data_IF_501349071304
#
_entry.id   IF_501349071304
#
_cell.length_a   1.000
_cell.length_b   1.000
_cell.length_c   1.000
_cell.angle_alpha   90.00
_cell.angle_beta   90.00
_cell.angle_gamma   90.00
#
_symmetry.space_group_name_H-M   'P 1'
#
loop_
_entity.id
_entity.type
_entity.pdbx_description
1 polymer ?
#
# COMPACT_ATOMS: atom_id res chain seq x y z
N UNK A 1 -16.42 16.16 -13.91
CA UNK A 1 -16.02 16.96 -13.18
C UNK A 1 -14.59 17.26 -13.72
N UNK A 2 -14.68 18.62 -13.12
CA UNK A 2 -13.78 19.80 -13.89
C UNK A 2 -12.70 19.97 -12.65
N UNK A 3 -11.29 20.29 -13.07
CA UNK A 3 -10.39 20.45 -12.05
C UNK A 3 -9.00 19.77 -12.09
N UNK A 4 -8.15 20.17 -11.85
CA UNK A 4 -6.67 19.78 -11.74
C UNK A 4 -6.92 18.14 -11.11
N UNK A 5 -5.77 17.39 -11.84
CA UNK A 5 -5.87 15.11 -11.77
C UNK A 5 -5.86 15.23 -10.14
N UNK A 6 -5.29 15.96 -9.30
CA UNK A 6 -4.70 15.64 -7.76
C UNK A 6 -6.61 15.98 -7.25
N UNK A 7 -7.01 17.35 -7.82
CA UNK A 7 -8.50 17.85 -7.47
C UNK A 7 -9.70 16.13 -7.83
N UNK A 8 -9.38 16.27 -8.73
CA UNK A 8 -10.54 15.01 -9.34
C UNK A 8 -10.22 13.81 -8.20
N UNK A 9 -8.88 13.24 -7.94
CA UNK A 9 -8.51 12.26 -7.37
C UNK A 9 -9.48 12.56 -5.92
N UNK A 10 -8.73 13.53 -5.21
CA UNK A 10 -9.59 14.36 -3.63
C UNK A 10 -11.27 13.58 -3.62
N UNK A 11 -11.56 14.48 -4.14
CA UNK A 11 -13.20 14.33 -4.73
C UNK A 11 -13.46 12.65 -4.52
N UNK A 12 -12.86 11.64 -5.80
CA UNK A 12 -13.13 10.61 -5.36
C UNK A 12 -12.87 9.85 -4.18
N UNK A 13 -11.81 10.16 -3.76
CA UNK A 13 -11.34 9.82 -2.74
C UNK A 13 -12.65 9.42 -1.21
N UNK A 14 -13.45 10.90 -1.42
CA UNK A 14 -14.19 10.72 -0.82
C UNK A 14 -15.38 10.06 -0.29
N UNK A 15 -15.33 9.60 -1.43
CA UNK A 15 -16.61 8.54 -1.95
C UNK A 15 -16.09 7.01 -1.61
N UNK A 16 -14.87 6.97 -1.26
CA UNK A 16 -14.66 5.46 -0.08
C UNK A 16 -13.73 5.32 0.90
N UNK A 17 -13.35 6.49 1.18
CA UNK A 17 -12.42 6.39 2.70
C UNK A 17 -13.20 6.49 3.89
N UNK A 18 -13.36 5.87 4.39
CA UNK A 18 -13.83 6.01 6.22
C UNK A 18 -12.82 5.56 7.08
N UNK A 19 -12.06 6.23 7.55
CA UNK A 19 -11.51 6.04 8.76
C UNK A 19 -12.06 5.16 9.84
N UNK A 20 -11.67 4.62 10.08
CA UNK A 20 -11.51 3.57 11.30
C UNK A 20 -12.90 2.04 11.11
N UNK A 21 -12.97 2.35 9.97
CA UNK A 21 -14.10 0.89 9.86
C UNK A 21 -13.38 0.16 10.03
N UNK A 22 -14.17 -0.95 10.57
CA UNK A 22 -14.10 -1.84 10.70
C UNK A 22 -14.02 -3.34 9.94
N UNK A 23 -13.17 -4.06 9.57
CA UNK A 23 -12.47 -5.71 8.91
C UNK A 23 -14.33 -6.07 8.84
N UNK A 24 -15.21 -6.15 9.18
CA UNK A 24 -16.11 -6.64 9.34
C UNK A 24 -17.18 -6.07 8.71
N UNK A 25 -17.23 -5.02 8.96
CA UNK A 25 -18.42 -3.88 8.21
C UNK A 25 -17.92 -4.00 6.60
N UNK A 26 -16.31 -3.79 6.36
CA UNK A 26 -16.36 -3.50 4.71
C UNK A 26 -16.78 -4.87 3.83
N UNK A 27 -16.78 -6.12 4.25
CA UNK A 27 -17.02 -7.29 3.95
C UNK A 27 -18.76 -7.38 3.75
N UNK A 28 -19.68 -7.11 5.03
CA UNK A 28 -20.93 -7.07 4.67
C UNK A 28 -21.63 -6.04 3.52
N UNK A 29 -22.11 -6.64 2.68
CA UNK A 29 -23.15 -6.21 1.54
C UNK A 29 -23.79 -5.18 2.40
N UNK A 30 -24.37 -5.25 2.85
CA UNK A 30 -25.46 -4.25 3.61
C UNK A 30 -25.00 -3.29 4.11
N UNK A 31 -23.70 -3.50 4.60
CA UNK A 31 -23.35 -2.33 5.89
C UNK A 31 -22.62 -1.12 4.95
N UNK A 32 -23.15 0.17 5.32
CA UNK A 32 -22.61 1.56 4.70
C UNK A 32 -21.35 1.84 4.29
N UNK A 33 -20.69 0.97 4.98
CA UNK A 33 -19.01 1.00 4.67
C UNK A 33 -18.84 -0.62 4.22
N UNK A 34 -19.38 -1.01 2.68
CA UNK A 34 -18.87 -2.24 2.29
C UNK A 34 -18.13 -1.45 1.40
N UNK A 35 -17.02 -2.41 1.08
CA UNK A 35 -15.59 -1.82 0.05
C UNK A 35 -15.04 -0.57 0.58
N UNK A 36 -15.54 0.16 1.60
CA UNK A 36 -14.59 1.21 2.08
C UNK A 36 -13.51 1.05 2.26
N UNK A 37 -12.35 2.36 2.08
CA UNK A 37 -10.56 1.86 2.39
C UNK A 37 -10.67 2.63 3.88
N UNK A 38 -10.04 1.99 5.16
CA UNK A 38 -10.05 2.55 5.89
C UNK A 38 -8.93 3.11 6.59
N UNK A 39 -7.57 2.39 5.97
CA UNK A 39 -6.17 3.02 6.39
C UNK A 39 -6.05 4.14 5.11
N UNK A 40 -5.37 4.93 5.97
CA UNK A 40 -5.07 6.46 5.50
C UNK A 40 -3.77 5.73 4.26
N UNK A 41 -3.01 5.61 4.69
CA UNK A 41 -1.72 4.57 4.23
C UNK A 41 -2.05 3.73 2.70
N UNK A 42 -2.97 3.14 2.72
CA UNK A 42 -4.04 2.35 2.02
C UNK A 42 -4.96 3.65 1.12
N UNK A 43 -5.64 4.34 1.29
CA UNK A 43 -5.86 5.53 0.62
C UNK A 43 -5.20 6.21 -0.11
N UNK A 44 -4.25 6.84 0.27
CA UNK A 44 -2.54 7.23 -0.17
C UNK A 44 -1.95 6.65 -1.34
N UNK A 45 -1.75 5.57 -1.30
CA UNK A 45 -1.13 4.56 -2.26
C UNK A 45 -2.19 4.40 -3.54
N UNK A 46 -3.50 4.24 -3.00
CA UNK A 46 -4.03 4.05 -4.25
C UNK A 46 -4.52 5.63 -5.01
N UNK A 47 -4.58 6.40 -3.97
CA UNK A 47 -4.90 8.31 -4.81
C UNK A 47 -3.59 8.06 -5.54
N UNK A 48 -2.27 7.80 -5.16
CA UNK A 48 -0.96 8.17 -6.16
C UNK A 48 -1.23 7.12 -7.08
N UNK A 49 -1.65 5.94 -7.19
CA UNK A 49 -1.84 5.57 -8.44
C UNK A 49 -2.76 5.77 -9.22
N UNK A 50 -4.01 6.44 -8.90
CA UNK A 50 -5.17 6.78 -9.76
C UNK A 50 -4.04 8.46 -10.47
N UNK A 51 -3.77 9.14 -9.56
CA UNK A 51 -2.84 10.39 -10.15
C UNK A 51 -2.09 9.84 -11.52
N UNK A 52 -1.43 8.89 -11.31
CA UNK A 52 -0.43 8.37 -12.27
C UNK A 52 -1.36 8.24 -13.86
N UNK A 53 -2.47 7.27 -13.26
CA UNK A 53 -3.18 6.62 -14.21
C UNK A 53 -4.15 8.15 -14.92
N UNK A 54 -4.52 9.03 -14.27
CA UNK A 54 -5.12 10.00 -14.95
C UNK A 54 -4.15 11.02 -15.73
N UNK A 55 -3.05 11.16 -14.85
CA UNK A 55 -1.93 11.96 -15.65
C UNK A 55 -1.28 11.18 -17.20
N UNK A 56 -1.43 9.57 -17.31
CA UNK A 56 -2.02 8.99 -18.72
C UNK A 56 -2.45 8.98 -19.31
N UNK A 57 -3.82 9.25 -18.55
CA UNK A 57 -5.09 9.48 -19.80
C UNK A 57 -4.65 10.47 -20.34
N UNK A 58 -4.78 12.24 -19.67
CA UNK A 58 -4.68 13.10 -19.88
C UNK A 58 -3.03 13.36 -20.98
N UNK A 59 -2.07 12.57 -21.23
CA UNK A 59 -1.30 12.72 -22.04
C UNK A 59 -0.95 11.75 -23.53
N UNK A 60 -2.27 10.57 -23.25
CA UNK A 60 -2.40 9.83 -24.27
C UNK A 60 -3.28 9.61 -24.89
N UNK A 61 -4.67 10.32 -24.25
CA UNK A 61 -6.11 10.33 -24.58
C UNK A 61 -6.30 11.39 -24.17
N UNK A 62 -5.85 12.60 -24.18
CA UNK A 62 -6.28 14.27 -23.71
C UNK A 62 -7.70 14.11 -22.79
N UNK A 63 -8.10 13.02 -22.10
CA UNK A 63 -9.17 12.87 -21.27
C UNK A 63 -9.14 13.98 -20.11
N UNK A 64 -9.07 14.83 -19.90
CA UNK A 64 -9.47 15.90 -18.88
C UNK A 64 -10.70 15.52 -17.88
N UNK A 65 -12.04 14.44 -18.18
CA UNK A 65 -13.03 14.20 -17.55
C UNK A 65 -13.19 12.78 -16.83
N UNK A 66 -12.29 12.04 -15.78
CA UNK A 66 -12.34 11.20 -15.21
C UNK A 66 -13.96 10.15 -15.17
N UNK A 67 -14.73 10.62 -15.07
CA UNK A 67 -16.08 10.25 -15.43
C UNK A 67 -16.35 9.95 -16.73
N UNK A 68 -15.37 10.23 -17.59
CA UNK A 68 -15.36 9.49 -19.21
C UNK A 68 -14.18 8.38 -19.49
N UNK A 69 -13.88 7.83 -18.42
CA UNK A 69 -12.62 6.72 -18.61
C UNK A 69 -13.77 5.40 -18.40
N UNK A 70 -13.15 4.27 -19.80
CA UNK A 70 -13.71 3.61 -19.90
C UNK A 70 -13.11 2.20 -19.79
N UNK A 71 -13.34 0.91 -19.77
CA UNK A 71 -13.02 -0.02 -20.09
C UNK A 71 -11.70 0.06 -21.10
N UNK A 72 -11.71 0.47 -22.25
CA UNK A 72 -10.44 0.63 -22.93
C UNK A 72 -9.38 1.73 -22.31
N UNK A 73 -9.82 2.06 -21.77
CA UNK A 73 -8.60 3.03 -21.07
C UNK A 73 -7.86 2.54 -19.80
N UNK A 74 -8.41 1.61 -19.46
CA UNK A 74 -8.25 0.47 -18.04
C UNK A 74 -7.27 -0.28 -18.54
N UNK A 75 -7.45 -0.73 -19.83
CA UNK A 75 -6.77 -2.16 -20.47
C UNK A 75 -5.50 -1.20 -21.21
N UNK A 76 -5.73 -0.19 -21.50
CA UNK A 76 -4.30 0.63 -22.17
C UNK A 76 -3.62 0.78 -21.44
N UNK A 77 -3.97 1.24 -19.83
CA UNK A 77 -3.09 1.70 -18.73
C UNK A 77 -2.58 0.40 -18.25
N UNK A 78 -3.04 -0.59 -18.13
CA UNK A 78 -2.67 -2.00 -17.58
C UNK A 78 -1.08 -3.04 -18.83
N UNK A 79 -1.98 -2.65 -19.37
CA UNK A 79 -1.11 -2.97 -20.82
C UNK A 79 -0.14 -2.40 -21.03
N UNK A 80 0.16 -0.81 -20.83
CA UNK A 80 1.59 0.10 -20.74
C UNK A 80 2.34 -0.49 -19.38
N UNK A 81 1.67 -0.49 -18.50
CA UNK A 81 2.11 -1.06 -17.08
C UNK A 81 2.78 -2.01 -16.91
N UNK A 82 2.45 -3.49 -17.63
CA UNK A 82 2.82 -4.73 -18.25
C UNK A 82 3.74 -4.80 -19.20
N UNK A 83 4.01 -4.07 -19.54
CA UNK A 83 5.11 -3.71 -20.78
C UNK A 83 6.74 -3.02 -19.91
N UNK A 84 6.29 -1.74 -19.23
CA UNK A 84 7.22 -0.97 -18.98
C UNK A 84 7.80 -1.57 -17.84
N UNK A 85 6.69 -1.95 -16.75
CA UNK A 85 7.15 -2.04 -14.98
C UNK A 85 6.31 -3.39 -15.14
N UNK A 86 6.85 -4.57 -15.20
CA UNK A 86 6.99 -5.99 -15.34
C UNK A 86 6.87 -6.97 -13.80
N UNK A 87 6.01 -6.29 -12.94
CA UNK A 87 6.35 -6.50 -11.78
C UNK A 87 5.08 -7.45 -11.33
N UNK A 88 4.81 -8.43 -10.85
CA UNK A 88 3.50 -9.24 -10.67
C UNK A 88 2.47 -8.26 -9.78
N UNK A 89 3.56 -8.03 -8.08
CA UNK A 89 3.33 -7.23 -7.31
C UNK A 89 2.45 -6.21 -7.36
N UNK A 90 3.43 -4.69 -7.95
CA UNK A 90 2.76 -3.61 -8.31
C UNK A 90 1.97 -3.94 -9.45
N UNK A 91 1.59 -5.09 -10.52
CA UNK A 91 0.33 -4.96 -11.19
C UNK A 91 -0.73 -5.44 -10.34
N UNK A 92 -0.70 -6.35 -9.57
CA UNK A 92 -1.62 -6.75 -8.49
C UNK A 92 -2.17 -5.04 -7.52
N UNK A 93 -1.04 -4.29 -7.29
CA UNK A 93 -1.53 -3.24 -6.56
C UNK A 93 -2.12 -2.31 -7.30
N UNK A 94 -1.99 -2.43 -8.34
CA UNK A 94 -2.70 -1.10 -10.09
C UNK A 94 -3.89 -1.87 -9.81
N UNK A 95 -4.07 -3.00 -10.01
CA UNK A 95 -5.29 -3.33 -10.60
C UNK A 95 -6.58 -3.17 -8.94
N UNK A 96 -5.95 -3.51 -7.82
CA UNK A 96 -6.79 -3.41 -6.68
C UNK A 96 -6.86 -1.69 -6.77
N UNK A 97 -6.06 -0.76 -7.02
CA UNK A 97 -6.57 0.71 -7.07
C UNK A 97 -7.48 0.85 -7.64
N UNK A 98 -7.57 0.42 -9.21
CA UNK A 98 -8.56 0.61 -10.42
C UNK A 98 -9.96 -0.38 -10.01
N UNK A 99 -9.82 -1.10 -9.25
CA UNK A 99 -11.29 -1.57 -8.65
C UNK A 99 -11.48 -0.78 -7.53
N UNK A 100 -10.98 0.07 -6.87
CA UNK A 100 -11.23 1.03 -5.77
C UNK A 100 -11.42 2.50 -6.66
N UNK A 101 -11.37 2.81 -7.68
CA UNK A 101 -11.46 3.98 -8.28
C UNK A 101 -12.67 3.57 -9.15
N UNK A 102 -12.70 2.59 -10.24
CA UNK A 102 -14.54 1.96 -10.20
C UNK A 102 -15.75 2.24 -8.98
N UNK A 103 -15.39 2.02 -8.00
CA UNK A 103 -16.60 2.20 -7.00
C UNK A 103 -16.45 3.48 -6.56
N UNK A 104 -15.19 4.18 -6.54
CA UNK A 104 -15.59 5.48 -6.40
C UNK A 104 -16.09 6.38 -7.19
N UNK A 105 -15.86 6.14 -8.36
CA UNK A 105 -16.59 6.99 -9.39
C UNK A 105 -18.43 6.24 -9.63
N UNK A 106 -18.40 5.14 -9.42
CA UNK A 106 -20.02 4.47 -9.25
C UNK A 106 -20.86 5.43 -8.14
N UNK A 107 -19.93 5.54 -6.87
CA UNK A 107 -20.37 6.38 -5.67
C UNK A 107 -20.37 7.73 -6.09
N UNK A 108 -19.43 8.59 -6.77
CA UNK A 108 -19.56 9.49 -7.21
C UNK A 108 -20.82 10.50 -7.83
N UNK A 109 -20.59 9.40 -9.26
CA UNK A 109 -22.13 9.37 -9.98
C UNK A 109 -23.53 9.42 -9.58
N UNK A 110 -23.27 8.40 -8.32
CA UNK A 110 -24.68 8.41 -7.76
C UNK A 110 -25.23 9.11 -6.66
N UNK A 111 -24.04 9.83 -5.62
CA UNK A 111 -24.11 10.80 -4.76
C UNK A 111 -24.23 12.23 -5.52
N UNK A 112 -23.56 12.69 -5.80
CA UNK A 112 -23.09 13.70 -7.02
C UNK A 112 -24.26 14.08 -7.92
N UNK A 113 -24.39 13.21 -8.89
CA UNK A 113 -25.19 13.72 -9.98
C UNK A 113 -26.22 12.87 -10.03
N UNK A 114 -26.56 12.07 -8.71
CA UNK A 114 -28.13 11.31 -8.93
C UNK A 114 -28.27 10.31 -9.34
N UNK A 115 -27.14 9.88 -10.22
CA UNK A 115 -27.53 9.15 -11.30
C UNK A 115 -26.65 7.84 -11.18
N UNK A 116 -27.29 6.79 -11.55
CA UNK A 116 -26.60 5.69 -11.74
C UNK A 116 -25.52 5.25 -12.84
N UNK A 117 -24.66 5.65 -12.45
CA UNK A 117 -23.62 5.44 -14.14
C UNK A 117 -23.03 4.32 -13.82
N UNK A 118 -22.63 3.10 -14.64
CA UNK A 118 -22.21 2.05 -14.78
C UNK A 118 -20.62 1.92 -15.21
N UNK A 119 -19.58 1.36 -14.36
CA UNK A 119 -18.15 1.68 -14.68
C UNK A 119 -17.87 -0.04 -14.63
N UNK A 120 -16.87 -0.55 -15.68
CA UNK A 120 -16.70 -1.78 -15.69
C UNK A 120 -14.93 -1.90 -16.00
N UNK A 121 -14.13 -1.83 -14.73
CA UNK A 121 -12.80 -2.34 -15.00
C UNK A 121 -12.35 -3.79 -15.28
N UNK A 122 -13.61 -4.70 -14.97
CA UNK A 122 -13.68 -6.29 -14.78
C UNK A 122 -11.94 -6.42 -15.92
N UNK A 123 -11.98 -5.61 -17.26
CA UNK A 123 -10.22 -6.24 -17.52
C UNK A 123 -9.23 -6.10 -16.71
N UNK A 124 -9.10 -5.34 -16.25
CA UNK A 124 -7.70 -5.70 -15.23
C UNK A 124 -7.75 -7.01 -14.89
N UNK A 125 -9.11 -7.89 -14.61
CA UNK A 125 -7.97 -9.30 -14.04
C UNK A 125 -7.53 -9.99 -15.12
N UNK A 126 -8.26 -10.09 -16.45
CA UNK A 126 -7.71 -10.68 -17.76
C UNK A 126 -6.15 -10.20 -17.68
N UNK A 127 -6.07 -8.82 -17.95
CA UNK A 127 -4.25 -8.68 -18.00
C UNK A 127 -3.65 -9.40 -16.66
N UNK A 128 -3.71 -9.17 -15.72
CA UNK A 128 -3.01 -9.57 -14.54
C UNK A 128 -3.17 -11.36 -15.10
N UNK A 129 -4.15 -11.62 -15.22
CA UNK A 129 -4.16 -13.58 -15.37
C UNK A 129 -2.79 -13.86 -16.58
N UNK A 130 -2.79 -12.68 -17.58
CA UNK A 130 -1.90 -12.89 -18.63
C UNK A 130 -0.48 -12.54 -18.06
N UNK A 131 -0.31 -11.59 -17.27
CA UNK A 131 0.44 -11.43 -16.07
C UNK A 131 1.74 -12.40 -15.55
N UNK A 132 0.67 -13.73 -15.08
CA UNK A 132 0.68 -14.92 -13.72
C UNK A 132 1.55 -15.73 -15.14
N UNK A 133 1.54 -15.70 -15.98
CA UNK A 133 2.47 -17.01 -17.47
C UNK A 133 4.18 -15.77 -17.76
N UNK A 134 3.74 -14.54 -17.59
CA UNK A 134 5.00 -13.96 -17.73
C UNK A 134 6.05 -14.16 -16.43
N UNK A 135 7.50 -14.92 -17.09
CA UNK A 135 8.32 -15.30 -15.59
C UNK A 135 8.54 -14.19 -15.27
N UNK A 136 7.75 -13.83 -14.02
CA UNK A 136 8.25 -12.04 -13.57
C UNK A 136 9.78 -12.46 -13.46
N UNK A 137 10.45 -11.31 -13.23
CA UNK A 137 12.13 -11.12 -13.50
C UNK A 137 11.99 -11.72 -11.73
N UNK A 138 12.75 -12.59 -11.46
CA UNK A 138 12.73 -12.99 -10.31
C UNK A 138 13.73 -11.80 -9.20
N UNK A 139 12.66 -10.82 -8.44
CA UNK A 139 13.37 -10.26 -8.19
C UNK A 139 14.18 -11.11 -7.39
N UNK A 140 15.49 -10.69 -7.44
CA UNK A 140 16.90 -11.12 -6.78
C UNK A 140 16.74 -10.40 -5.22
N UNK A 141 15.86 -11.22 -4.20
CA UNK A 141 15.61 -10.91 -3.10
C UNK A 141 16.77 -11.47 -1.80
N UNK A 142 17.52 -12.09 -2.80
CA UNK A 142 18.33 -12.61 -1.81
C UNK A 142 19.75 -11.52 -1.70
N UNK A 143 19.57 -10.47 -2.04
CA UNK A 143 20.91 -9.45 -2.27
C UNK A 143 20.51 -8.22 -1.24
N UNK A 144 18.94 -8.40 -0.84
CA UNK A 144 18.59 -7.06 0.01
C UNK A 144 19.00 -6.99 1.66
N UNK A 145 19.86 -8.07 2.05
CA UNK A 145 20.93 -7.85 3.41
C UNK A 145 22.18 -7.25 2.75
N UNK A 146 22.29 -6.41 3.62
CA UNK A 146 23.79 -5.73 4.05
C UNK A 146 24.85 -7.07 4.34
N UNK A 147 25.65 -6.61 3.37
CA UNK A 147 26.94 -7.59 3.70
C UNK A 147 27.51 -7.58 5.01
N UNK A 148 27.35 -6.29 5.58
CA UNK A 148 27.90 -5.78 6.92
C UNK A 148 27.04 -4.79 7.66
N UNK A 149 26.08 -5.21 8.42
CA UNK A 149 24.93 -4.22 8.98
C UNK A 149 25.43 -3.46 9.95
N UNK A 150 26.55 -4.07 10.45
CA UNK A 150 27.42 -3.39 11.72
C UNK A 150 27.87 -2.10 11.65
N UNK A 151 28.55 -2.58 10.34
CA UNK A 151 29.55 -1.26 9.83
C UNK A 151 28.40 0.20 9.37
N UNK A 152 27.17 -0.23 8.47
CA UNK A 152 26.23 0.78 8.28
C UNK A 152 25.59 1.38 9.34
N UNK A 153 25.34 0.66 10.65
CA UNK A 153 24.82 1.66 11.76
C UNK A 153 25.66 1.70 12.66
N UNK A 154 27.44 1.45 12.80
CA UNK A 154 28.07 2.67 13.19
C UNK A 154 28.21 3.69 12.51
N UNK A 155 27.77 3.90 11.29
CA UNK A 155 28.08 4.87 10.44
C UNK A 155 26.90 6.00 10.46
N UNK A 156 25.50 5.50 11.62
CA UNK A 156 24.40 6.45 11.79
C UNK A 156 25.14 7.82 12.43
N UNK A 157 24.72 8.61 12.07
CA UNK A 157 25.49 10.33 13.06
C UNK A 157 24.29 10.41 13.92
N UNK A 158 22.73 9.78 14.41
CA UNK A 158 21.94 9.60 15.27
C UNK A 158 22.07 8.54 16.32
N UNK A 159 22.49 8.79 17.23
CA UNK A 159 22.56 7.91 18.48
C UNK A 159 21.41 6.87 18.42
N UNK A 160 20.27 7.53 18.49
CA UNK A 160 18.62 7.06 18.06
C UNK A 160 18.56 6.07 17.58
N UNK A 161 19.30 6.75 16.14
CA UNK A 161 18.53 5.64 15.09
C UNK A 161 19.86 4.75 14.91
N UNK A 162 20.68 4.87 15.35
CA UNK A 162 21.69 3.54 15.64
C UNK A 162 20.81 2.43 16.48
N UNK A 163 20.48 3.14 17.86
CA UNK A 163 20.12 2.09 18.83
C UNK A 163 18.75 0.89 18.17
N UNK A 164 18.31 1.79 17.17
CA UNK A 164 16.89 1.35 16.44
C UNK A 164 17.13 0.44 15.48
N UNK A 165 18.34 0.71 15.10
CA UNK A 165 18.82 -0.10 13.88
C UNK A 165 19.46 -1.18 14.48
N UNK A 166 19.96 -1.25 15.64
CA UNK A 166 20.89 -2.62 16.12
C UNK A 166 19.44 -3.25 16.71
N UNK A 167 18.20 -2.52 17.28
CA UNK A 167 17.09 -3.26 18.10
C UNK A 167 16.65 -4.38 16.60
N UNK A 168 16.68 -3.66 15.71
CA UNK A 168 15.56 -4.10 14.22
C UNK A 168 16.69 -5.30 13.81
N UNK A 169 18.33 -5.21 13.89
CA UNK A 169 19.05 -6.58 13.28
C UNK A 169 19.19 -7.28 14.29
N UNK A 170 19.25 -7.13 15.73
CA UNK A 170 19.68 -8.62 17.03
C UNK A 170 17.88 -8.83 17.02
N UNK A 171 16.98 -8.46 17.07
CA UNK A 171 15.20 -8.78 17.49
C UNK A 171 14.43 -9.29 16.54
N UNK A 172 14.93 -8.76 15.31
CA UNK A 172 14.07 -8.97 13.94
C UNK A 172 12.67 -8.24 13.89
N UNK A 173 13.03 -7.18 14.52
CA UNK A 173 11.13 -6.26 15.02
C UNK A 173 11.52 -5.34 13.85
N UNK A 174 10.17 -4.93 13.46
CA UNK A 174 9.65 -3.95 12.50
C UNK A 174 10.00 -2.40 12.70
N UNK A 175 10.23 -1.41 12.39
CA UNK A 175 10.94 -0.34 12.29
C UNK A 175 9.16 0.68 13.38
N UNK A 176 8.22 0.25 13.03
CA UNK A 176 7.42 0.83 13.62
C UNK A 176 7.16 0.31 15.11
N UNK A 177 7.42 -1.17 15.22
CA UNK A 177 7.28 -1.65 16.66
C UNK A 177 8.39 -1.18 17.45
N UNK A 178 9.57 -1.04 17.14
CA UNK A 178 10.91 -0.04 17.42
C UNK A 178 10.36 1.01 18.15
N UNK A 179 9.77 1.52 16.78
CA UNK A 179 9.64 3.50 17.62
C UNK A 179 8.89 3.97 18.44
N UNK A 180 7.76 2.17 18.89
CA UNK A 180 6.62 2.09 20.22
C UNK A 180 7.45 1.79 21.39
N UNK A 181 8.42 1.27 21.21
CA UNK A 181 9.09 0.49 23.21
C UNK A 181 9.06 2.12 23.97
N UNK A 182 8.32 1.53 24.76
CA UNK A 182 8.90 2.43 25.81
C UNK A 182 9.97 1.83 27.22
N UNK A 183 10.24 2.51 27.96
CA UNK A 183 10.76 2.16 29.63
C UNK A 183 10.55 0.88 29.77
N UNK A 184 9.11 0.87 29.96
CA UNK A 184 8.86 0.25 30.81
C UNK A 184 8.52 -1.32 30.01
N UNK A 185 8.97 -1.43 28.86
CA UNK A 185 9.07 -2.87 27.86
C UNK A 185 10.52 -3.63 27.94
N UNK A 186 11.60 -2.37 28.73
CA UNK A 186 13.27 -3.34 29.22
C UNK A 186 13.20 -3.63 29.82
N UNK A 187 12.89 -5.29 30.03
CA UNK A 187 13.49 -6.25 30.90
C UNK A 187 15.09 -6.79 31.20
N UNK A 188 14.59 -7.25 32.77
CA UNK A 188 16.70 -7.62 32.94
C UNK A 188 17.38 -7.94 32.45
N UNK A 189 18.55 -7.76 32.65
CA UNK A 189 19.50 -8.21 31.36
C UNK A 189 19.71 -9.58 32.22
N UNK A 190 19.30 -10.17 31.33
CA UNK A 190 19.74 -12.42 31.13
C UNK A 190 21.31 -12.28 30.65
N UNK A 191 21.69 -13.30 31.82
CA UNK A 191 23.62 -13.53 31.20
C UNK A 191 22.76 -15.23 30.51
N UNK A 192 23.32 -15.03 29.45
CA UNK A 192 22.80 -16.61 28.62
C UNK A 192 24.05 -17.74 29.13
N UNK A 193 23.15 -18.85 29.86
CA UNK A 193 23.95 -19.71 30.43
C UNK A 193 25.38 -20.12 29.74
N UNK A 194 25.10 -20.52 28.50
CA UNK A 194 25.91 -20.98 27.69
C UNK A 194 27.39 -20.23 26.93
N UNK A 195 26.57 -19.15 26.10
CA UNK A 195 27.57 -17.86 25.45
C UNK A 195 28.30 -17.26 26.60
N UNK A 196 27.31 -16.53 28.05
CA UNK A 196 27.81 -15.69 29.39
C UNK A 196 28.03 -14.55 28.90
N UNK A 197 27.29 -13.81 27.61
CA UNK A 197 26.87 -12.71 27.12
C UNK A 197 25.12 -12.09 27.71
N UNK A 198 25.65 -10.72 27.87
CA UNK A 198 24.08 -10.23 29.13
C UNK A 198 23.61 -9.93 28.07
N UNK A 199 22.19 -10.12 27.44
CA UNK A 199 21.32 -10.37 27.07
C UNK A 199 19.82 -9.31 27.68
N UNK A 200 19.50 -8.52 26.88
CA UNK A 200 18.75 -7.60 27.32
C UNK A 200 17.41 -8.51 26.85
N UNK A 201 16.00 -8.36 26.88
CA UNK A 201 14.80 -8.83 26.73
C UNK A 201 14.08 -7.60 26.41
N UNK A 202 13.53 -6.97 25.55
CA UNK A 202 12.64 -6.25 25.06
C UNK A 202 11.54 -6.88 24.37
N UNK A 203 10.65 -6.11 25.04
CA UNK A 203 8.74 -6.63 24.31
C UNK A 203 8.54 -6.10 23.57
N UNK A 204 7.69 -5.83 22.18
CA UNK A 204 7.83 -5.34 21.13
C UNK A 204 6.10 -5.74 20.75
N UNK A 205 5.50 -4.72 20.53
CA UNK A 205 3.98 -4.80 20.28
C UNK A 205 3.71 -4.64 18.45
N UNK A 206 3.87 -5.67 18.17
CA UNK A 206 3.92 -5.47 16.37
C UNK A 206 2.23 -5.28 16.08
N UNK A 207 2.11 -4.54 14.64
CA UNK A 207 0.79 -4.46 13.63
C UNK A 207 0.26 -5.98 14.01
N UNK A 208 -1.33 -5.76 14.51
CA UNK A 208 -1.95 -6.81 14.70
C UNK A 208 -2.17 -7.48 16.09
N UNK A 209 -1.43 -6.87 16.78
CA UNK A 209 -1.30 -7.14 18.30
C UNK A 209 -0.43 -8.50 18.84
N UNK A 210 -0.10 -8.44 17.87
CA UNK A 210 1.29 -10.07 17.86
C UNK A 210 2.20 -9.11 18.76
N UNK A 211 2.68 -9.97 20.46
CA UNK A 211 4.02 -10.00 21.04
C UNK A 211 4.94 -10.22 20.14
N UNK A 212 6.45 -9.67 20.34
CA UNK A 212 7.10 -10.03 19.66
C UNK A 212 8.41 -10.35 20.23
#
# INVERSE_FOLDING_TARGET
MRGSVYYQSSQLVKQIFKEGAKKEDKINRIHEHYEMVSSYQTMESYRSIWNNFFNYLLEHWKIRDFEKISSEHVQAYMEYKLEYYPSKQYLEKISAALGKLEIALKNFSKNIHKIEKDYDFSIRQTILDQARDLKVVANNYHNRAYDNPEFLISNLKNPINQLAAKIQLEGGARIEGVALIKPEQLFEIKIDKVTKIKKGVIFTKEKGGKEG
#
